data_IF_832121678094
#
_entry.id   IF_832121678094
#
_cell.length_a   1.000
_cell.length_b   1.000
_cell.length_c   1.000
_cell.angle_alpha   90.00
_cell.angle_beta   90.00
_cell.angle_gamma   90.00
#
_symmetry.space_group_name_H-M   'P 1'
#
loop_
_entity.id
_entity.type
_entity.pdbx_description
1 polymer ?
#
# COMPACT_ATOMS: atom_id res chain seq x y z
N UNK A 1 20.75 13.08 3.45
CA UNK A 1 20.49 11.27 3.70
C UNK A 1 19.40 11.10 2.70
N UNK A 2 18.22 11.62 2.66
CA UNK A 2 16.90 11.09 2.30
C UNK A 2 17.01 11.04 1.27
N UNK A 3 17.57 11.91 0.10
CA UNK A 3 17.87 11.83 -1.10
C UNK A 3 18.14 10.47 -1.72
N UNK A 4 18.54 9.94 -1.15
CA UNK A 4 18.66 8.44 -1.79
C UNK A 4 18.19 7.40 -2.08
N UNK A 5 17.42 7.44 -0.67
CA UNK A 5 16.52 6.62 -0.30
C UNK A 5 15.37 6.70 -1.21
N UNK A 6 14.88 8.19 -1.89
CA UNK A 6 13.59 8.55 -2.57
C UNK A 6 14.09 8.32 -4.41
N UNK A 7 15.56 8.02 -3.87
CA UNK A 7 15.63 7.84 -5.63
C UNK A 7 15.83 6.14 -5.67
N UNK A 8 16.19 5.33 -4.77
CA UNK A 8 16.18 4.06 -4.84
C UNK A 8 14.44 3.57 -4.67
N UNK A 9 13.49 4.44 -3.74
CA UNK A 9 12.15 4.10 -4.09
C UNK A 9 11.60 4.42 -5.88
N UNK A 10 12.22 5.61 -6.26
CA UNK A 10 11.97 5.80 -7.44
C UNK A 10 12.36 5.47 -8.64
N UNK A 11 13.41 4.48 -8.45
CA UNK A 11 14.09 3.78 -9.56
C UNK A 11 12.93 2.29 -9.43
N UNK A 12 12.86 1.77 -8.40
CA UNK A 12 12.18 0.72 -8.26
C UNK A 12 10.94 0.54 -8.60
N UNK A 13 10.33 1.66 -8.37
CA UNK A 13 8.68 2.18 -9.33
C UNK A 13 8.40 2.39 -10.67
N UNK A 14 10.11 2.83 -11.55
CA UNK A 14 9.93 2.72 -12.99
C UNK A 14 10.28 1.28 -13.53
N UNK A 15 11.11 0.31 -12.33
CA UNK A 15 11.28 -1.54 -13.33
C UNK A 15 10.22 -1.77 -14.06
N UNK A 16 8.63 -2.02 -13.38
CA UNK A 16 7.77 -2.29 -14.02
C UNK A 16 7.47 -2.05 -15.53
N UNK A 17 8.29 -0.88 -15.71
CA UNK A 17 8.14 -0.25 -17.32
C UNK A 17 8.71 -0.73 -18.26
N UNK A 18 10.03 -1.77 -17.74
CA UNK A 18 10.40 -2.45 -18.67
C UNK A 18 9.71 -3.80 -19.43
N UNK A 19 9.14 -4.32 -18.78
CA UNK A 19 8.51 -5.86 -19.01
C UNK A 19 6.82 -5.67 -19.44
N UNK A 20 7.70 -5.39 -20.57
CA UNK A 20 6.20 -5.79 -21.68
C UNK A 20 5.17 -6.82 -21.35
N UNK A 21 5.87 -7.85 -21.50
CA UNK A 21 4.81 -8.97 -21.61
C UNK A 21 3.68 -8.82 -20.31
N UNK A 22 4.16 -8.48 -19.03
CA UNK A 22 3.47 -9.07 -17.87
C UNK A 22 3.60 -7.64 -16.57
N UNK A 23 3.31 -6.28 -17.49
CA UNK A 23 3.27 -5.62 -16.69
C UNK A 23 2.62 -4.72 -15.65
N UNK A 24 1.65 -5.77 -15.60
CA UNK A 24 0.21 -6.04 -14.43
C UNK A 24 0.80 -6.54 -13.42
N UNK A 25 1.52 -7.87 -13.57
CA UNK A 25 2.15 -8.53 -12.63
C UNK A 25 3.28 -8.15 -11.98
N UNK A 26 4.17 -7.54 -12.53
CA UNK A 26 5.45 -6.67 -12.06
C UNK A 26 4.90 -5.18 -11.01
N UNK A 27 3.74 -4.75 -11.74
CA UNK A 27 3.69 -3.90 -11.03
C UNK A 27 2.92 -4.05 -9.52
N UNK A 28 1.95 -4.85 -9.68
CA UNK A 28 1.42 -5.47 -8.10
C UNK A 28 2.69 -6.23 -7.70
N UNK A 29 3.24 -6.75 -8.11
CA UNK A 29 4.56 -7.28 -7.20
C UNK A 29 5.37 -6.29 -6.33
N UNK A 30 5.88 -5.33 -6.96
CA UNK A 30 6.69 -4.28 -6.74
C UNK A 30 5.90 -3.22 -5.79
N UNK A 31 4.78 -2.88 -5.86
CA UNK A 31 3.75 -2.27 -5.08
C UNK A 31 3.58 -2.78 -3.77
N UNK A 32 3.45 -4.37 -3.80
CA UNK A 32 3.31 -5.23 -2.78
C UNK A 32 4.97 -5.31 -1.99
N UNK A 33 5.72 -4.79 -2.37
CA UNK A 33 6.62 -4.99 -1.72
C UNK A 33 7.43 -3.52 -0.99
N UNK A 34 6.53 -2.43 -1.72
CA UNK A 34 6.89 -1.49 -1.26
C UNK A 34 5.72 -1.18 -0.25
N UNK A 35 4.97 -1.78 -0.06
CA UNK A 35 3.48 -1.49 1.10
C UNK A 35 3.94 -2.41 2.44
N UNK A 36 4.85 -3.65 1.85
CA UNK A 36 5.08 -4.48 3.15
C UNK A 36 6.04 -3.50 3.84
N UNK A 37 7.01 -3.01 3.17
CA UNK A 37 7.83 -1.51 3.77
C UNK A 37 7.43 -0.45 4.41
N UNK A 38 6.03 -0.29 4.07
CA UNK A 38 5.61 0.81 4.66
C UNK A 38 5.23 0.59 5.73
N UNK A 39 4.20 -0.77 5.24
CA UNK A 39 3.53 -1.38 6.53
C UNK A 39 4.05 -1.79 7.85
N UNK A 40 5.50 -2.29 7.59
CA UNK A 40 6.80 -2.71 8.67
C UNK A 40 6.86 -1.61 9.71
N UNK A 41 7.28 -0.35 8.46
CA UNK A 41 7.76 1.48 9.23
C UNK A 41 6.25 1.44 10.39
N UNK A 42 4.96 1.43 9.47
CA UNK A 42 3.83 1.85 10.38
C UNK A 42 3.25 1.02 11.38
N UNK A 43 4.08 -0.33 11.75
CA UNK A 43 3.98 -1.09 12.57
C UNK A 43 4.87 -0.87 13.88
N UNK A 44 5.98 -0.58 13.41
CA UNK A 44 7.21 -0.47 14.59
C UNK A 44 6.78 1.13 15.00
N UNK A 45 6.46 2.05 14.39
CA UNK A 45 6.24 3.30 14.97
C UNK A 45 4.68 3.41 16.17
N UNK A 46 3.33 2.56 15.11
CA UNK A 46 2.34 2.23 16.34
C UNK A 46 2.73 1.43 17.59
N UNK A 47 3.94 0.52 17.15
CA UNK A 47 4.39 -0.40 18.39
C UNK A 47 4.93 0.89 19.69
N UNK A 48 6.04 1.83 19.07
CA UNK A 48 6.45 2.77 20.14
C UNK A 48 5.72 3.67 20.47
N UNK A 49 4.63 4.56 19.68
CA UNK A 49 3.89 5.59 20.41
C UNK A 49 2.28 5.36 20.37
N UNK A 50 2.13 4.22 20.13
CA UNK A 50 0.77 3.77 20.45
C UNK A 50 -0.78 4.58 19.58
N UNK A 51 -0.29 5.54 18.85
CA UNK A 51 -0.91 6.91 18.49
C UNK A 51 -2.24 6.09 17.92
N UNK A 52 -3.10 6.35 17.88
CA UNK A 52 -4.75 5.99 17.11
C UNK A 52 -4.71 6.53 15.60
N UNK A 53 -4.38 7.24 15.00
CA UNK A 53 -3.91 8.18 14.07
C UNK A 53 -3.02 6.90 13.09
N UNK A 54 -1.51 6.61 14.00
CA UNK A 54 -0.65 5.82 13.34
C UNK A 54 -1.57 4.46 13.44
N UNK A 55 -2.42 4.08 14.20
CA UNK A 55 -3.47 3.05 14.22
C UNK A 55 -4.33 2.85 12.68
N UNK A 56 -5.00 4.07 12.42
CA UNK A 56 -5.62 4.16 11.35
C UNK A 56 -4.73 4.21 9.79
N UNK A 57 -3.70 4.28 9.87
CA UNK A 57 -2.97 4.63 8.60
C UNK A 57 -2.71 3.33 8.16
N UNK A 58 -2.06 2.18 9.56
CA UNK A 58 -1.24 0.88 9.63
C UNK A 58 -3.03 0.21 8.83
N UNK A 59 -4.37 -0.06 9.42
CA UNK A 59 -5.19 -0.87 8.89
C UNK A 59 -5.34 -0.63 7.46
N UNK A 60 -5.19 1.06 7.28
CA UNK A 60 -5.37 1.02 5.94
C UNK A 60 -4.07 0.83 4.28
N UNK A 61 -2.85 1.00 5.16
CA UNK A 61 -2.08 0.05 4.53
C UNK A 61 -2.09 -1.58 4.39
N UNK A 62 -2.73 -2.21 5.68
CA UNK A 62 -2.90 -3.43 5.75
C UNK A 62 -3.66 -4.03 4.55
N UNK A 63 -4.83 -3.00 4.50
CA UNK A 63 -6.13 -3.68 3.45
C UNK A 63 -5.63 -2.84 1.80
N UNK A 64 -4.98 -2.77 1.61
CA UNK A 64 -3.84 -2.31 0.18
C UNK A 64 -3.45 -3.08 -0.03
N UNK A 65 -2.45 -3.39 1.02
CA UNK A 65 -1.78 -4.32 0.93
C UNK A 65 -2.24 -5.91 0.38
N UNK A 66 -3.14 -6.22 1.48
CA UNK A 66 -4.05 -7.59 1.18
C UNK A 66 -4.88 -7.56 -0.26
N UNK A 67 -5.31 -6.12 -0.96
CA UNK A 67 -5.76 -5.96 -2.63
C UNK A 67 -4.95 -6.11 -3.20
N UNK A 68 -3.96 -5.53 -2.71
CA UNK A 68 -2.40 -5.97 -3.98
C UNK A 68 -2.16 -7.45 -4.05
N UNK A 69 -1.86 -7.94 -2.62
CA UNK A 69 -1.33 -9.08 -3.17
C UNK A 69 -2.30 -10.31 -4.04
N UNK A 70 -3.75 -10.04 -3.65
CA UNK A 70 -4.90 -10.89 -3.99
C UNK A 70 -5.02 -10.31 -5.94
N UNK A 71 -4.73 -9.32 -5.83
CA UNK A 71 -4.21 -8.89 -7.29
C UNK A 71 -3.35 -9.64 -8.34
N UNK A 72 -2.06 -10.17 -7.14
CA UNK A 72 -1.04 -10.86 -7.91
C UNK A 72 -2.03 -12.59 -8.78
N UNK A 73 -2.88 -12.77 -7.72
CA UNK A 73 -3.87 -14.05 -7.94
C UNK A 73 -5.17 -13.84 -8.85
N UNK A 74 -5.39 -12.78 -8.55
CA UNK A 74 -6.72 -12.49 -9.32
C UNK A 74 -6.75 -12.44 -10.82
N UNK A 75 -5.56 -12.65 -11.35
CA UNK A 75 -5.76 -11.91 -13.17
C UNK A 75 -7.02 -12.93 -13.63
N UNK A 76 -7.35 -13.92 -13.30
CA UNK A 76 -8.67 -14.92 -13.71
C UNK A 76 -9.85 -15.08 -13.13
N UNK A 77 -10.25 -14.70 -12.02
CA UNK A 77 -11.07 -14.56 -10.96
C UNK A 77 -11.96 -13.33 -11.04
N UNK A 78 -13.03 -12.71 -11.24
CA UNK A 78 -13.51 -11.63 -11.06
C UNK A 78 -13.83 -11.39 -10.16
N UNK A 79 -14.48 -12.77 -8.96
CA UNK A 79 -14.81 -11.98 -7.55
C UNK A 79 -13.25 -11.64 -6.73
N UNK A 80 -12.45 -11.77 -6.91
CA UNK A 80 -11.48 -11.36 -6.52
C UNK A 80 -10.95 -9.86 -7.04
N UNK A 81 -11.06 -10.14 -8.14
CA UNK A 81 -11.06 -8.56 -8.69
C UNK A 81 -12.04 -7.22 -8.04
N UNK A 82 -12.85 -8.12 -7.21
CA UNK A 82 -14.45 -6.91 -6.52
C UNK A 82 -13.67 -6.78 -5.47
N UNK A 83 -13.16 -7.93 -5.08
CA UNK A 83 -13.16 -7.55 -3.35
C UNK A 83 -11.45 -7.05 -2.81
N UNK A 84 -10.41 -7.01 -3.94
CA UNK A 84 -9.17 -6.13 -4.04
C UNK A 84 -9.84 -5.01 -4.27
N UNK A 85 -10.60 -4.62 -4.73
CA UNK A 85 -10.93 -2.65 -4.80
C UNK A 85 -12.06 -2.55 -3.85
N UNK A 86 -12.49 -3.48 -3.07
CA UNK A 86 -13.47 -3.05 -1.49
C UNK A 86 -12.87 -2.77 -0.74
N UNK A 87 -11.64 -3.59 -0.35
CA UNK A 87 -10.29 -3.31 0.36
C UNK A 87 -9.56 -2.32 0.15
N UNK A 88 -9.20 -1.94 -0.87
CA UNK A 88 -8.64 -0.57 -1.42
C UNK A 88 -10.02 0.55 -0.76
N UNK A 89 -11.01 0.85 -1.17
CA UNK A 89 -11.70 1.89 -1.28
C UNK A 89 -12.08 1.59 0.54
N UNK A 90 -12.26 0.61 1.46
CA UNK A 90 -12.39 0.85 2.87
C UNK A 90 -10.72 1.82 3.50
N UNK A 91 -9.60 1.25 2.66
CA UNK A 91 -8.52 1.87 2.94
C UNK A 91 -8.48 3.52 2.45
N UNK A 92 -8.81 4.09 1.25
CA UNK A 92 -9.05 5.23 1.41
C UNK A 92 -10.17 5.74 2.21
N UNK A 93 -11.07 5.30 2.65
CA UNK A 93 -11.98 6.08 3.28
C UNK A 93 -11.07 5.92 5.34
N UNK A 94 -10.26 5.13 5.62
CA UNK A 94 -9.91 5.30 6.91
C UNK A 94 -8.29 6.06 6.62
N UNK A 95 -7.82 6.33 5.39
CA UNK A 95 -6.88 7.48 5.03
C UNK A 95 -7.34 8.62 5.55
N UNK A 96 -9.14 9.09 4.73
CA UNK A 96 -9.55 10.61 4.16
C UNK A 96 -10.23 10.62 6.07
N UNK A 97 -10.11 9.74 6.79
CA UNK A 97 -10.78 9.96 8.33
C UNK A 97 -9.57 10.37 8.80
N UNK A 98 -8.25 9.51 9.07
CA UNK A 98 -7.50 9.93 9.40
C UNK A 98 -7.14 11.86 9.52
N UNK A 99 -6.66 11.80 7.79
CA UNK A 99 -6.59 13.07 7.48
C UNK A 99 -7.59 14.33 7.73
N UNK A 100 -8.65 13.99 8.15
CA UNK A 100 -9.60 14.91 8.67
C UNK A 100 -9.56 14.67 10.32
N UNK A 101 -9.07 14.05 10.78
CA UNK A 101 -9.00 14.46 12.27
C UNK A 101 -8.11 14.98 12.51
N UNK A 102 -6.40 15.06 11.58
CA UNK A 102 -5.70 15.55 11.92
C UNK A 102 -4.96 17.12 11.58
N UNK A 103 -5.92 17.28 10.41
CA UNK A 103 -6.56 18.72 10.10
C UNK A 103 -7.75 19.68 10.93
N UNK A 104 -8.35 18.80 11.74
CA UNK A 104 -9.30 19.36 12.43
C UNK A 104 -9.07 19.65 13.64
N UNK A 105 -7.21 19.20 14.19
CA UNK A 105 -6.82 19.70 15.15
C UNK A 105 -5.92 21.15 15.09
#
# INVERSE_FOLDING_TARGET
KNKKILFAFLSLALLPMFFIANILHYFHIISSVLLILIFIHYISNYIRYKQFNTLLVLIAFGFILFGSIHFIISVNHSLFYVIGHLLELIAYILILINLIRITRK
#
